data_IF_882776800675
#
_entry.id   IF_882776800675
#
_cell.length_a   1.000
_cell.length_b   1.000
_cell.length_c   1.000
_cell.angle_alpha   90.00
_cell.angle_beta   90.00
_cell.angle_gamma   90.00
#
_symmetry.space_group_name_H-M   'P 1'
#
loop_
_entity.id
_entity.type
_entity.pdbx_description
1 polymer ?
#
# COMPACT_ATOMS: atom_id res chain seq x y z
N UNK A 1 6.81 -12.77 7.91
CA UNK A 1 6.31 -11.95 7.87
C UNK A 1 6.68 -11.35 6.82
N UNK A 2 6.23 -10.12 5.96
CA UNK A 2 6.81 -9.34 5.16
C UNK A 2 6.53 -8.20 5.93
N UNK A 3 7.42 -7.00 5.85
CA UNK A 3 7.39 -5.76 6.32
C UNK A 3 7.84 -4.48 5.64
N UNK A 4 7.78 -3.28 5.96
CA UNK A 4 7.56 -2.45 5.63
C UNK A 4 7.80 -0.68 6.06
N UNK A 5 9.00 -0.44 5.67
CA UNK A 5 9.23 1.17 7.01
C UNK A 5 8.99 2.42 5.79
N UNK A 6 8.47 3.22 5.68
CA UNK A 6 8.44 4.61 5.32
C UNK A 6 9.18 6.10 6.18
N UNK A 7 9.81 6.94 5.72
CA UNK A 7 10.17 7.90 6.11
C UNK A 7 9.32 8.97 5.61
N UNK A 8 8.53 9.72 6.37
CA UNK A 8 7.80 10.71 6.21
C UNK A 8 8.64 12.37 5.98
N UNK A 9 7.89 13.23 5.49
CA UNK A 9 9.10 14.34 5.57
C UNK A 9 9.43 15.41 6.81
N UNK A 10 8.56 15.02 7.49
CA UNK A 10 9.26 15.28 8.74
C UNK A 10 9.59 13.77 10.15
N UNK A 11 10.68 13.18 9.22
CA UNK A 11 11.97 12.17 9.48
C UNK A 11 10.68 10.81 10.74
N UNK A 12 9.31 11.53 10.47
CA UNK A 12 8.68 10.22 11.09
C UNK A 12 8.75 8.71 10.18
N UNK A 13 9.43 7.89 11.17
CA UNK A 13 8.82 6.28 10.14
C UNK A 13 7.55 5.90 10.93
N UNK A 14 7.02 5.48 9.72
CA UNK A 14 5.89 4.60 9.24
C UNK A 14 6.10 3.49 9.09
N UNK A 15 5.11 1.79 9.81
CA UNK A 15 6.13 0.64 9.47
C UNK A 15 4.65 0.11 8.77
N UNK A 16 4.47 -0.73 8.26
CA UNK A 16 3.58 -1.39 7.69
C UNK A 16 3.97 -3.25 7.79
N UNK A 17 3.06 -3.68 8.20
CA UNK A 17 3.15 -5.29 7.84
C UNK A 17 2.03 -6.27 7.28
N UNK A 18 2.41 -7.37 6.60
CA UNK A 18 1.58 -8.15 5.70
C UNK A 18 0.20 -8.69 6.25
N UNK A 19 -0.79 -8.81 6.13
CA UNK A 19 -1.89 -9.25 6.81
C UNK A 19 -2.65 -9.90 5.75
N UNK A 20 -3.61 -11.14 5.81
CA UNK A 20 -4.39 -11.38 4.61
C UNK A 20 -5.26 -10.87 3.94
N UNK A 21 -5.49 -9.03 4.56
CA UNK A 21 -6.07 -7.97 3.71
C UNK A 21 -4.56 -7.56 2.82
N UNK A 22 -3.54 -7.03 3.83
CA UNK A 22 -3.17 -5.97 2.90
C UNK A 22 -1.70 -6.88 2.51
N UNK A 23 -0.78 -6.10 1.72
CA UNK A 23 0.47 -6.24 1.69
C UNK A 23 1.08 -5.33 2.53
N UNK A 24 2.80 -5.34 2.94
CA UNK A 24 3.52 -4.82 4.08
C UNK A 24 3.69 -3.27 3.16
N UNK A 25 3.59 -3.06 2.14
CA UNK A 25 3.81 -2.00 1.41
C UNK A 25 2.07 -0.84 1.87
N UNK A 26 1.31 -1.62 1.04
CA UNK A 26 -0.07 -0.94 1.09
C UNK A 26 -0.42 -0.60 2.46
N UNK A 27 0.15 -1.87 3.48
CA UNK A 27 -0.68 -1.11 4.81
C UNK A 27 0.18 -0.31 5.33
N UNK A 28 1.84 -0.13 5.02
CA UNK A 28 2.43 1.29 4.95
C UNK A 28 2.38 2.17 4.85
N UNK A 29 1.61 2.22 2.89
CA UNK A 29 0.93 3.55 2.85
C UNK A 29 -0.44 4.11 3.59
N UNK A 30 -1.22 3.21 3.41
CA UNK A 30 -2.63 3.28 4.68
C UNK A 30 -2.27 4.01 6.02
N UNK A 31 -0.82 3.64 6.67
CA UNK A 31 -0.14 4.25 7.95
C UNK A 31 0.04 5.62 7.95
N UNK A 32 1.12 5.89 6.58
CA UNK A 32 1.54 6.93 6.20
C UNK A 32 0.38 8.18 5.88
N UNK A 33 -0.48 8.32 5.33
CA UNK A 33 -1.87 9.19 5.08
C UNK A 33 -2.51 8.85 6.13
N UNK A 34 -3.19 8.05 7.00
CA UNK A 34 -3.75 8.25 8.57
C UNK A 34 -2.51 9.37 9.46
N UNK A 35 -1.59 8.81 9.16
CA UNK A 35 -0.71 9.60 10.23
C UNK A 35 -0.47 10.92 9.37
N UNK A 36 -0.48 11.61 8.44
CA UNK A 36 -0.03 12.93 7.50
C UNK A 36 -1.56 14.03 7.50
N UNK A 37 -2.53 13.00 7.52
CA UNK A 37 -4.19 13.43 7.81
C UNK A 37 -4.44 13.89 9.19
N UNK A 38 -3.14 13.44 10.43
CA UNK A 38 -3.74 13.40 11.62
C UNK A 38 -5.16 12.17 12.12
N UNK A 39 -5.51 11.36 11.27
CA UNK A 39 -6.39 10.43 11.54
C UNK A 39 -6.43 9.34 12.47
N UNK A 40 -6.96 9.27 13.82
CA UNK A 40 -6.51 8.44 14.49
C UNK A 40 -6.41 7.06 14.13
N UNK A 41 -5.95 5.66 14.34
CA UNK A 41 -5.73 4.54 14.32
C UNK A 41 -6.49 3.08 14.24
N UNK A 42 -7.39 3.98 14.55
CA UNK A 42 -8.49 3.03 14.58
C UNK A 42 -9.48 3.05 13.26
N UNK A 43 -9.32 4.48 12.73
CA UNK A 43 -9.80 4.92 11.92
C UNK A 43 -10.14 4.38 10.56
N UNK A 44 -10.69 3.40 10.23
CA UNK A 44 -10.67 2.76 8.52
C UNK A 44 -10.90 3.64 7.30
N UNK A 45 -10.06 3.81 6.35
CA UNK A 45 -9.89 4.53 5.29
C UNK A 45 -10.75 3.74 4.27
N UNK A 46 -10.81 2.32 4.54
CA UNK A 46 -11.48 1.09 3.44
C UNK A 46 -12.16 0.06 3.99
N UNK A 47 -13.72 0.77 3.77
CA UNK A 47 -14.44 -0.54 4.18
C UNK A 47 -14.74 -1.65 3.80
N UNK A 48 -15.10 -2.60 5.35
CA UNK A 48 -14.43 -3.70 5.29
C UNK A 48 -15.13 -4.45 3.97
N UNK A 49 -16.80 -4.09 3.82
CA UNK A 49 -17.15 -4.59 2.28
C UNK A 49 -16.56 -4.64 1.22
N UNK A 50 -15.62 -3.18 0.78
CA UNK A 50 -14.68 -3.44 -0.37
C UNK A 50 -13.61 -4.13 -0.16
N UNK A 51 -13.34 -4.12 0.92
CA UNK A 51 -11.88 -5.13 0.99
C UNK A 51 -12.02 -6.65 0.69
N UNK A 52 -13.13 -6.82 1.48
CA UNK A 52 -14.40 -8.14 1.33
C UNK A 52 -14.40 -8.27 -0.08
N UNK A 53 -15.03 -7.74 -0.62
CA UNK A 53 -15.46 -7.88 -2.49
C UNK A 53 -13.93 -7.87 -3.06
N UNK A 54 -13.05 -7.26 -3.18
CA UNK A 54 -11.49 -7.26 -3.94
C UNK A 54 -11.21 -8.57 -3.63
N UNK A 55 -11.30 -8.81 -2.58
CA UNK A 55 -9.93 -10.34 -1.99
C UNK A 55 -11.01 -11.30 -2.67
N UNK A 56 -12.08 -11.15 -2.76
CA UNK A 56 -13.37 -12.47 -3.20
C UNK A 56 -12.85 -12.34 -4.51
N UNK A 57 -13.48 -11.09 -4.78
CA UNK A 57 -13.11 -11.16 -6.86
C UNK A 57 -11.55 -11.64 -7.03
N UNK A 58 -10.42 -11.27 -6.51
CA UNK A 58 -9.11 -11.90 -6.86
C UNK A 58 -9.13 -13.75 -6.24
N UNK A 59 -9.84 -13.94 -5.04
CA UNK A 59 -9.42 -15.41 -5.34
C UNK A 59 -10.78 -16.62 -5.83
N UNK A 60 -11.93 -15.91 -6.27
CA UNK A 60 -12.25 -16.87 -6.22
C UNK A 60 -13.19 -16.59 -8.05
N UNK A 61 -12.83 -15.81 -8.41
CA UNK A 61 -13.24 -15.33 -9.66
C UNK A 61 -11.74 -15.17 -10.65
N UNK A 62 -10.79 -14.78 -10.26
CA UNK A 62 -9.58 -14.82 -10.91
C UNK A 62 -8.31 -15.83 -10.25
N UNK A 63 -8.72 -16.36 -9.65
CA UNK A 63 -7.27 -17.69 -9.35
C UNK A 63 -6.39 -17.24 -8.44
N UNK A 64 -6.43 -16.29 -8.14
CA UNK A 64 -4.92 -15.79 -7.60
C UNK A 64 -4.70 -16.30 -5.96
N UNK A 65 -3.44 -16.69 -5.93
CA UNK A 65 -2.68 -17.46 -4.77
C UNK A 65 -3.06 -16.32 -3.55
N UNK A 66 -2.44 -15.28 -3.86
CA UNK A 66 -2.48 -13.68 -3.33
C UNK A 66 -3.57 -12.67 -3.15
N UNK A 67 -4.63 -13.11 -2.21
CA UNK A 67 -5.56 -11.91 -2.28
C UNK A 67 -5.95 -11.32 -1.70
N UNK A 68 -4.87 -10.98 -0.62
CA UNK A 68 -4.03 -9.41 0.10
C UNK A 68 -4.13 -8.53 -1.14
N UNK A 69 -4.62 -7.29 -0.90
CA UNK A 69 -4.32 -6.07 -1.91
C UNK A 69 -3.01 -5.58 -1.74
N UNK A 70 -2.42 -5.29 -3.03
CA UNK A 70 -1.18 -4.65 -3.21
C UNK A 70 -1.76 -3.12 -3.30
N UNK A 71 -0.50 -2.22 -3.50
CA UNK A 71 -0.39 -0.25 -3.80
C UNK A 71 -1.27 -0.12 -4.27
N UNK A 72 -1.09 -0.89 -5.78
CA UNK A 72 -1.78 -0.08 -7.07
C UNK A 72 -3.28 -0.19 -6.65
N UNK A 73 -3.99 -1.69 -5.77
CA UNK A 73 -4.91 -2.05 -5.88
C UNK A 73 -5.99 -1.07 -4.70
N UNK A 74 -4.63 -0.74 -3.34
CA UNK A 74 -5.26 0.17 -2.72
C UNK A 74 -5.37 1.40 -3.00
N UNK A 75 -4.93 1.98 -3.72
CA UNK A 75 -5.00 3.54 -4.47
C UNK A 75 -6.11 3.89 -5.04
N UNK A 76 -6.81 2.20 -6.08
CA UNK A 76 -7.89 2.16 -6.55
C UNK A 76 -9.09 2.12 -5.50
N UNK A 77 -9.07 1.50 -4.44
CA UNK A 77 -9.97 1.48 -3.69
C UNK A 77 -10.09 2.49 -2.62
N UNK A 78 -9.35 3.32 -2.11
CA UNK A 78 -8.50 4.67 -1.62
C UNK A 78 -9.91 5.69 -2.79
N UNK A 79 -9.75 5.87 -3.79
CA UNK A 79 -9.87 6.94 -4.61
C UNK A 79 -11.77 6.56 -5.07
N UNK A 80 -12.26 5.51 -4.65
CA UNK A 80 -13.66 4.99 -4.70
C UNK A 80 -14.24 5.07 -3.05
N UNK A 81 -13.53 4.63 -1.97
CA UNK A 81 -13.82 4.81 -1.05
C UNK A 81 -14.10 6.50 -0.45
N UNK A 82 -13.16 7.53 -1.09
CA UNK A 82 -13.01 9.01 -0.69
C UNK A 82 -14.82 9.45 -1.36
N UNK A 83 -15.27 8.98 -1.83
CA UNK A 83 -16.61 9.59 -2.79
C UNK A 83 -17.52 9.38 -1.46
N UNK A 84 -17.19 8.44 -0.11
CA UNK A 84 -18.70 8.67 0.55
C UNK A 84 -17.70 8.25 1.69
N UNK A 85 -16.19 7.90 1.97
CA UNK A 85 -15.78 8.08 3.83
C UNK A 85 -15.18 9.44 3.74
N UNK A 86 -15.01 10.55 4.39
CA UNK A 86 -14.45 11.67 4.42
C UNK A 86 -13.02 11.40 5.10
N UNK A 87 -13.00 10.27 5.61
CA UNK A 87 -12.04 9.77 6.17
C UNK A 87 -10.70 9.40 5.07
N UNK A 88 -11.52 8.75 4.44
CA UNK A 88 -10.62 8.35 3.20
C UNK A 88 -9.86 9.29 2.24
N UNK A 89 -11.05 10.55 2.10
CA UNK A 89 -11.05 11.25 1.32
C UNK A 89 -9.71 12.35 2.04
N UNK A 90 -9.56 12.86 3.27
CA UNK A 90 -8.50 13.20 3.75
C UNK A 90 -7.41 12.20 3.37
N UNK A 91 -7.40 11.22 3.66
CA UNK A 91 -6.28 10.62 3.33
C UNK A 91 -5.79 10.77 1.47
N UNK A 92 -6.35 10.52 0.58
CA UNK A 92 -5.98 10.74 -0.37
C UNK A 92 -5.58 11.86 -0.98
N UNK A 93 -5.94 12.89 0.26
CA UNK A 93 -5.55 14.10 -0.19
C UNK A 93 -3.83 14.18 -0.09
N UNK A 94 -3.65 13.65 1.28
CA UNK A 94 -2.18 13.27 1.81
C UNK A 94 -0.78 12.39 0.43
N UNK A 95 -1.70 11.39 -0.14
CA UNK A 95 -0.55 11.27 -1.21
C UNK A 95 0.47 12.08 -1.97
N UNK A 96 0.27 12.95 -2.52
CA UNK A 96 1.23 14.16 -2.82
C UNK A 96 2.43 14.18 -1.97
N UNK A 97 2.06 14.21 -0.77
CA UNK A 97 3.56 14.44 0.33
C UNK A 97 3.88 13.47 0.69
N UNK A 98 3.74 11.94 -0.25
CA UNK A 98 4.62 10.78 -0.16
C UNK A 98 5.98 10.63 -1.01
N UNK A 99 5.90 11.37 -2.04
CA UNK A 99 6.61 11.66 -3.53
C UNK A 99 7.80 12.62 -2.92
N UNK A 100 9.14 11.52 -3.04
CA UNK A 100 10.44 11.62 -2.71
C UNK A 100 10.37 10.96 -1.08
N UNK A 101 9.43 10.36 -0.76
CA UNK A 101 9.57 9.60 0.89
C UNK A 101 10.86 8.41 0.09
N UNK A 102 10.93 8.24 1.01
CA UNK A 102 12.23 6.72 0.92
C UNK A 102 11.64 5.56 1.67
N UNK A 103 11.26 4.60 1.03
CA UNK A 103 10.98 3.31 1.71
C UNK A 103 11.80 2.03 1.85
N UNK A 104 11.61 1.20 2.36
CA UNK A 104 12.21 -0.04 2.64
C UNK A 104 11.71 -1.51 2.79
N UNK A 105 11.71 -2.28 2.22
CA UNK A 105 11.27 -3.65 1.86
C UNK A 105 11.70 -4.90 2.57
N UNK A 106 11.32 -5.56 3.24
CA UNK A 106 12.24 -6.86 3.91
C UNK A 106 11.99 -8.38 2.80
N UNK A 107 11.73 -8.10 1.63
CA UNK A 107 11.01 -9.04 0.29
C UNK A 107 11.28 -8.26 -0.69
N UNK A 108 10.94 -8.69 -1.72
CA UNK A 108 10.87 -8.52 -3.13
C UNK A 108 9.47 -7.73 -3.55
N UNK A 109 9.22 -6.30 -4.07
CA UNK A 109 8.21 -6.04 -3.77
C UNK A 109 7.00 -6.81 -5.48
N UNK A 110 5.99 -7.30 -5.52
CA UNK A 110 5.32 -7.71 -6.43
C UNK A 110 4.66 -6.30 -7.64
N UNK A 111 4.56 -6.40 -9.10
CA UNK A 111 4.70 -5.68 -9.95
C UNK A 111 3.47 -4.78 -9.43
N UNK A 112 2.12 -5.15 -8.79
CA UNK A 112 0.94 -4.07 -8.79
C UNK A 112 1.47 -3.49 -7.13
N UNK A 113 2.31 -3.83 -6.33
CA UNK A 113 3.51 -2.67 -5.38
C UNK A 113 4.16 -1.97 -6.00
N UNK A 114 5.27 -2.27 -6.73
CA UNK A 114 6.11 -1.12 -7.81
C UNK A 114 5.30 -0.42 -8.19
N UNK A 115 4.38 -0.78 -9.27
CA UNK A 115 4.00 0.18 -9.50
C UNK A 115 2.87 0.81 -9.10
N UNK A 116 1.79 0.82 -8.28
CA UNK A 116 1.82 1.67 -6.90
C UNK A 116 3.18 2.65 -6.22
N UNK A 117 3.42 2.15 -5.57
CA UNK A 117 5.02 3.09 -5.57
C UNK A 117 5.51 4.25 -6.38
N UNK A 118 5.65 3.89 -7.72
CA UNK A 118 6.27 4.30 -8.61
C UNK A 118 5.39 5.19 -9.05
N UNK A 119 4.27 5.18 -8.84
CA UNK A 119 2.59 6.58 -9.27
C UNK A 119 3.02 7.22 -8.27
N UNK A 120 3.01 6.68 -7.11
CA UNK A 120 3.22 7.92 -5.39
C UNK A 120 4.70 9.02 -5.50
N UNK A 121 5.59 8.26 -6.64
CA UNK A 121 6.99 8.94 -6.82
C UNK A 121 7.69 8.48 -5.32
N UNK A 122 7.06 7.44 -4.47
CA UNK A 122 8.07 6.90 -3.48
C UNK A 122 9.35 6.01 -4.05
N UNK A 123 10.26 6.26 -3.42
CA UNK A 123 11.92 5.93 -3.40
C UNK A 123 12.00 4.16 -2.64
N UNK A 124 12.41 3.40 -3.24
CA UNK A 124 12.25 2.33 -2.28
C UNK A 124 13.52 1.69 -2.71
N UNK A 125 14.23 0.61 -1.58
CA UNK A 125 14.82 -0.44 -1.47
C UNK A 125 14.52 -1.56 -0.87
N UNK A 126 15.16 -2.96 -0.79
CA UNK A 126 14.23 -4.08 -0.46
C UNK A 126 15.80 -5.20 0.07
N UNK A 127 15.67 -5.52 0.74
CA UNK A 127 16.71 -6.77 1.50
C UNK A 127 17.14 -7.44 0.39
N UNK A 128 16.04 -8.37 -0.34
CA UNK A 128 15.29 -9.25 -1.21
C UNK A 128 16.79 -9.85 -1.80
N UNK A 129 17.75 -10.32 -2.13
CA UNK A 129 18.21 -10.49 -2.98
C UNK A 129 17.88 -11.03 -4.83
N UNK A 130 18.31 -10.34 -5.72
CA UNK A 130 17.08 -10.69 -7.04
C UNK A 130 17.43 -11.82 -7.63
N UNK A 131 16.43 -12.45 -7.72
CA UNK A 131 16.60 -13.72 -8.44
C UNK A 131 16.53 -13.48 -9.89
N UNK A 132 16.93 -14.45 -10.53
CA UNK A 132 17.19 -14.53 -11.89
C UNK A 132 16.48 -14.09 -12.88
N UNK A 133 14.75 -14.43 -12.45
CA UNK A 133 13.97 -14.09 -13.26
C UNK A 133 13.85 -12.41 -13.29
N UNK A 134 14.27 -11.64 -12.08
CA UNK A 134 13.97 -10.26 -11.76
C UNK A 134 14.15 -9.51 -13.06
N UNK A 135 15.85 -9.16 -13.34
CA UNK A 135 16.18 -8.32 -14.48
C UNK A 135 15.49 -8.80 -15.93
N UNK A 136 14.97 -9.42 -15.87
CA UNK A 136 14.52 -9.10 -17.92
C UNK A 136 12.91 -8.88 -18.40
N UNK A 137 12.54 -7.23 -17.74
CA UNK A 137 11.62 -6.73 -18.10
C UNK A 137 12.50 -5.28 -18.17
N UNK A 138 12.44 -4.94 -19.55
CA UNK A 138 13.07 -3.43 -19.69
C UNK A 138 11.84 -2.34 -19.82
#
# INVERSE_FOLDING_TARGET
YCEAALELPDGTIVTGKNSPLFHSASACIINAIKRLAGLPDNIHLLPASVVQSLTELKRSYLGSNSPSLNVQEVLVALGISAATNPAAAAGVEMLPKLRGCDMHLTHVPGSGDEVGLRKLGVLFTTDATPTSQGYFLR
#
